data_IF_858385994139
#
_entry.id   IF_858385994139
#
_cell.length_a   1.000
_cell.length_b   1.000
_cell.length_c   1.000
_cell.angle_alpha   90.00
_cell.angle_beta   90.00
_cell.angle_gamma   90.00
#
_symmetry.space_group_name_H-M   'P 1'
#
loop_
_entity.id
_entity.type
_entity.pdbx_description
1 polymer ?
#
# COMPACT_ATOMS: atom_id res chain seq x y z
N UNK A 1 -7.24 14.45 -1.43
CA UNK A 1 -6.71 13.24 -0.46
C UNK A 1 -7.47 12.11 -1.08
N UNK A 2 -7.21 11.05 -1.25
CA UNK A 2 -8.00 9.55 -0.96
C UNK A 2 -7.06 8.61 0.05
N UNK A 3 -8.25 7.92 0.69
CA UNK A 3 -7.51 6.86 1.36
C UNK A 3 -8.34 5.22 1.00
N UNK A 4 -7.69 3.95 1.63
CA UNK A 4 -8.11 2.54 1.70
C UNK A 4 -7.43 1.85 2.58
N UNK A 5 -8.34 1.08 3.07
CA UNK A 5 -7.64 -0.15 4.46
C UNK A 5 -7.66 -0.87 3.46
N UNK A 6 -5.95 -1.93 3.35
CA UNK A 6 -6.18 -3.32 3.13
C UNK A 6 -5.93 -3.90 4.19
N UNK A 7 -5.65 -5.30 3.85
CA UNK A 7 -5.47 -6.49 4.81
C UNK A 7 -4.29 -6.90 4.06
N UNK A 8 -2.90 -7.02 4.79
CA UNK A 8 -1.56 -7.37 4.61
C UNK A 8 -1.45 -8.70 5.65
N UNK A 9 -1.08 -9.76 4.69
CA UNK A 9 -0.77 -11.04 6.24
C UNK A 9 0.53 -11.45 5.44
N UNK A 10 1.40 -11.91 6.31
CA UNK A 10 2.43 -13.13 6.12
C UNK A 10 3.03 -14.42 6.49
N UNK A 11 2.67 -15.41 6.01
CA UNK A 11 3.29 -16.32 7.16
C UNK A 11 4.83 -16.86 7.15
N UNK A 12 5.26 -16.13 6.11
CA UNK A 12 6.90 -16.13 6.83
C UNK A 12 7.71 -15.42 7.93
N UNK A 13 8.62 -15.78 8.42
CA UNK A 13 9.53 -15.98 9.22
C UNK A 13 9.78 -14.19 9.44
N UNK A 14 9.93 -13.69 8.28
CA UNK A 14 10.28 -12.48 7.48
C UNK A 14 9.71 -11.78 6.96
N UNK A 15 8.32 -11.96 7.33
CA UNK A 15 7.08 -11.25 6.85
C UNK A 15 7.33 -10.03 7.27
N UNK A 16 7.62 -9.40 8.31
CA UNK A 16 7.76 -7.78 8.66
C UNK A 16 9.08 -7.22 7.69
N UNK A 17 9.72 -8.12 7.25
CA UNK A 17 10.40 -7.12 6.48
C UNK A 17 9.98 -7.27 5.01
N UNK A 18 9.49 -7.97 4.65
CA UNK A 18 9.03 -8.06 3.11
C UNK A 18 7.60 -6.89 3.13
N UNK A 19 6.77 -7.25 4.44
CA UNK A 19 5.98 -5.83 4.04
C UNK A 19 6.48 -4.77 4.39
N UNK A 20 7.74 -4.11 5.17
CA UNK A 20 8.61 -2.75 5.00
C UNK A 20 8.98 -2.38 2.63
N UNK A 21 9.52 -3.67 2.58
CA UNK A 21 9.88 -3.44 1.64
C UNK A 21 9.15 -3.20 0.13
N UNK A 22 8.01 -3.79 0.14
CA UNK A 22 6.60 -3.39 0.04
C UNK A 22 5.93 -2.06 -0.73
N UNK A 23 5.95 -1.62 1.31
CA UNK A 23 6.16 -0.33 1.41
C UNK A 23 6.87 0.85 0.72
N UNK A 24 7.85 0.90 1.15
CA UNK A 24 9.41 1.29 0.43
C UNK A 24 8.81 1.33 -0.88
N UNK A 25 8.82 0.59 -2.10
CA UNK A 25 8.61 0.82 -3.12
C UNK A 25 7.30 1.35 -3.76
N UNK A 26 6.54 1.74 -2.89
CA UNK A 26 5.15 2.63 -3.00
C UNK A 26 5.65 3.96 -2.70
N UNK A 27 6.19 4.12 -1.48
CA UNK A 27 6.32 5.39 -0.86
C UNK A 27 7.49 6.57 -1.34
N UNK A 28 8.57 5.88 -2.51
CA UNK A 28 9.51 6.07 -3.02
C UNK A 28 9.04 6.57 -4.41
N UNK A 29 8.11 7.44 -4.63
CA UNK A 29 7.75 7.84 -5.76
C UNK A 29 8.15 8.99 -5.65
N UNK A 30 8.59 9.80 -7.06
CA UNK A 30 9.10 11.58 -7.08
C UNK A 30 7.86 12.10 -8.29
N UNK A 31 6.82 11.72 -7.48
CA UNK A 31 5.73 11.71 -8.89
C UNK A 31 4.96 13.26 -7.85
N UNK A 32 5.32 13.93 -7.30
CA UNK A 32 3.90 15.08 -6.82
C UNK A 32 3.27 14.41 -5.77
N UNK A 33 3.43 13.65 -5.73
CA UNK A 33 2.45 12.81 -4.49
C UNK A 33 3.24 12.38 -3.26
N UNK A 34 1.92 12.73 -2.07
CA UNK A 34 2.56 11.85 -0.64
C UNK A 34 1.93 10.67 -0.43
N UNK A 35 2.66 9.40 -0.42
CA UNK A 35 1.61 8.47 0.27
C UNK A 35 2.23 8.21 1.82
N UNK A 36 1.32 7.77 2.35
CA UNK A 36 1.48 7.11 3.41
C UNK A 36 0.73 5.92 3.91
N UNK A 37 1.48 5.02 3.85
CA UNK A 37 1.39 3.90 4.61
C UNK A 37 1.57 3.41 6.02
N UNK A 38 0.14 2.99 6.68
CA UNK A 38 0.95 3.02 8.28
C UNK A 38 -0.39 1.83 8.90
N UNK A 39 -0.26 1.50 9.70
CA UNK A 39 -0.78 0.60 10.54
C UNK A 39 -2.39 0.96 11.23
N UNK A 40 -3.75 0.21 11.10
CA UNK A 40 -4.29 0.74 11.85
C UNK A 40 -4.79 -0.16 13.14
N UNK A 41 -4.03 -1.39 12.84
CA UNK A 41 -4.10 -2.27 13.70
C UNK A 41 -3.92 -3.87 12.98
N UNK A 42 -3.03 -4.64 13.22
CA UNK A 42 -2.55 -5.72 12.43
C UNK A 42 -4.19 -6.70 12.30
N UNK A 43 -4.09 -7.38 11.01
CA UNK A 43 -3.79 -7.11 9.84
C UNK A 43 -4.23 -5.94 9.22
N UNK A 44 -4.33 -4.85 9.40
CA UNK A 44 -5.11 -3.73 8.65
C UNK A 44 -3.63 -2.67 8.84
N UNK A 45 -4.00 -2.30 7.30
CA UNK A 45 -3.61 -0.87 6.80
C UNK A 45 -3.99 0.11 6.41
N UNK A 46 -3.71 1.37 6.39
CA UNK A 46 -4.39 2.25 5.67
C UNK A 46 -3.07 2.95 4.43
N UNK A 47 -3.28 3.24 3.50
CA UNK A 47 -3.36 3.77 2.39
C UNK A 47 -3.75 5.43 2.22
N UNK A 48 -2.89 6.07 2.20
CA UNK A 48 -3.11 7.63 2.01
C UNK A 48 -2.13 7.91 0.96
N UNK A 49 -3.58 9.25 -0.20
CA UNK A 49 -2.24 9.21 -1.31
C UNK A 49 -3.15 10.79 -1.03
N UNK A 50 -1.97 11.90 -0.80
CA UNK A 50 -2.15 13.38 -1.02
C UNK A 50 -1.25 14.37 -2.28
N UNK A 51 -1.97 14.55 -3.01
CA UNK A 51 -1.46 15.54 -3.57
C UNK A 51 -2.33 16.75 -4.33
N UNK A 52 -2.52 17.13 -5.57
CA UNK A 52 -3.45 18.61 -5.70
C UNK A 52 -4.57 18.54 -6.71
N UNK A 53 -4.19 17.45 -7.59
CA UNK A 53 -5.26 17.54 -8.17
C UNK A 53 -6.13 15.99 -7.58
N UNK A 54 -7.70 16.03 -7.50
CA UNK A 54 -8.54 14.74 -6.89
C UNK A 54 -8.88 13.70 -7.98
N UNK A 55 -8.72 13.39 -9.18
CA UNK A 55 -8.66 12.89 -9.73
C UNK A 55 -7.24 11.90 -9.96
N UNK A 56 -6.48 12.63 -10.22
CA UNK A 56 -5.04 11.98 -10.16
C UNK A 56 -4.84 11.55 -8.97
N UNK A 57 -5.32 12.15 -7.56
CA UNK A 57 -4.96 11.45 -6.52
C UNK A 57 -5.54 10.00 -6.33
N UNK A 58 -7.15 9.73 -6.84
CA UNK A 58 -7.87 8.18 -7.41
C UNK A 58 -7.10 7.70 -7.94
N UNK A 59 -6.94 8.18 -9.13
CA UNK A 59 -6.31 7.17 -10.20
C UNK A 59 -4.90 6.55 -9.68
N UNK A 60 -3.87 7.38 -8.39
CA UNK A 60 -2.82 7.50 -8.09
C UNK A 60 -2.94 6.30 -7.15
N UNK A 61 -4.34 6.38 -5.98
CA UNK A 61 -4.57 5.24 -5.12
C UNK A 61 -5.10 3.98 -5.78
N UNK A 62 -5.62 3.80 -7.06
CA UNK A 62 -5.98 2.81 -7.70
C UNK A 62 -4.67 1.77 -7.94
N UNK A 63 -3.59 2.80 -8.65
CA UNK A 63 -2.09 2.41 -8.91
C UNK A 63 -1.44 1.83 -8.19
N UNK A 64 -1.23 2.30 -6.97
CA UNK A 64 -0.68 2.08 -5.59
C UNK A 64 -1.36 0.69 -5.29
N UNK A 65 -2.23 0.80 -4.85
CA UNK A 65 -3.36 -0.78 -4.64
C UNK A 65 -2.72 -1.87 -5.57
N UNK A 66 -2.93 -1.77 -7.04
CA UNK A 66 -2.72 -2.49 -7.99
C UNK A 66 -1.31 -3.27 -7.66
N UNK A 67 0.03 -1.86 -7.74
CA UNK A 67 1.21 -2.81 -7.24
C UNK A 67 1.11 -3.20 -6.32
N UNK A 68 0.72 -3.16 -4.97
CA UNK A 68 0.88 -3.67 -3.77
C UNK A 68 0.54 -4.90 -3.66
N UNK A 69 -0.81 -5.09 -4.53
CA UNK A 69 -1.36 -6.81 -4.63
C UNK A 69 -0.75 -7.33 -5.50
N UNK A 70 -0.04 -6.71 -6.78
CA UNK A 70 1.19 -7.55 -7.49
C UNK A 70 2.53 -7.85 -6.85
N UNK A 71 3.10 -7.08 -6.41
CA UNK A 71 3.97 -7.24 -5.93
C UNK A 71 4.28 -7.73 -4.37
N UNK A 72 3.29 -7.91 -3.70
CA UNK A 72 3.01 -8.82 -2.51
C UNK A 72 2.70 -9.68 -3.08
N UNK A 73 2.07 -10.55 -4.21
CA UNK A 73 1.79 -11.76 -4.12
C UNK A 73 3.55 -12.72 -4.76
N UNK A 74 4.48 -11.86 -5.24
CA UNK A 74 5.22 -12.27 -5.53
C UNK A 74 6.31 -12.60 -4.49
N UNK A 75 5.87 -11.73 -3.46
CA UNK A 75 6.51 -11.62 -2.40
C UNK A 75 6.21 -12.98 -1.28
N UNK A 76 4.78 -13.23 -1.43
CA UNK A 76 4.32 -14.20 -0.89
C UNK A 76 3.33 -13.80 0.28
N UNK A 77 2.99 -12.73 0.21
CA UNK A 77 2.21 -11.30 0.71
C UNK A 77 0.30 -11.91 0.69
N UNK A 78 -0.43 -11.77 1.33
CA UNK A 78 -1.74 -11.92 1.01
C UNK A 78 -2.23 -10.34 1.65
N UNK A 79 -2.48 -10.06 -0.02
CA UNK A 79 -2.70 -8.65 0.27
C UNK A 79 -4.27 -8.86 -0.71
N UNK A 80 -5.22 -8.13 0.32
CA UNK A 80 -6.62 -8.00 -0.08
C UNK A 80 -7.64 -6.87 0.31
N UNK A 81 -8.24 -6.55 -0.35
CA UNK A 81 -9.12 -5.14 0.70
C UNK A 81 -9.95 -5.60 1.35
N UNK A 82 -10.20 -4.68 2.48
CA UNK A 82 -10.84 -5.02 3.82
C UNK A 82 -12.46 -4.04 3.44
N UNK A 83 -13.08 -5.18 3.92
CA UNK A 83 -14.66 -5.12 3.67
C UNK A 83 -14.81 -3.73 5.10
#
# INVERSE_FOLDING_TARGET
>A
KDSKIISIRCKDSLGIEKIKHLVDLVTKTNDGFSIRVYTIGAPRYRIEVVGNDPKDVSEKLTNVLSILVQEGKKEGLEVGESK
#
